data_IF_340217286939
#
_entry.id   IF_340217286939
#
_cell.length_a   1.000
_cell.length_b   1.000
_cell.length_c   1.000
_cell.angle_alpha   90.00
_cell.angle_beta   90.00
_cell.angle_gamma   90.00
#
_symmetry.space_group_name_H-M   'P 1'
#
loop_
_entity.id
_entity.type
_entity.pdbx_description
1 polymer ?
#
# COMPACT_ATOMS: atom_id res chain seq x y z
N UNK A 1 -17.40 45.96 8.93
CA UNK A 1 -17.30 46.01 7.84
C UNK A 1 -16.28 44.69 7.47
N UNK A 2 -16.45 43.78 6.48
CA UNK A 2 -16.16 42.36 6.29
C UNK A 2 -14.81 42.37 6.63
N UNK A 3 -13.62 41.23 6.80
CA UNK A 3 -13.93 39.78 6.31
C UNK A 3 -13.49 39.01 7.12
N UNK A 4 -14.29 38.18 6.98
CA UNK A 4 -13.42 36.39 7.54
C UNK A 4 -12.80 36.09 6.45
N UNK A 5 -11.49 35.95 6.53
CA UNK A 5 -10.58 35.17 5.72
C UNK A 5 -10.61 33.36 6.20
N UNK A 6 -11.69 32.43 5.35
CA UNK A 6 -11.78 31.12 5.74
C UNK A 6 -9.99 30.24 5.78
N UNK A 7 -10.59 29.78 6.49
CA UNK A 7 -9.29 28.63 7.35
C UNK A 7 -9.26 27.46 6.66
N UNK A 8 -10.36 27.34 5.42
CA UNK A 8 -9.89 26.48 4.21
C UNK A 8 -9.10 26.11 3.43
N UNK A 9 -8.70 27.75 3.34
CA UNK A 9 -7.50 28.10 1.82
C UNK A 9 -6.43 28.22 2.44
N UNK A 10 -6.02 28.52 3.58
CA UNK A 10 -4.59 28.61 4.66
C UNK A 10 -4.33 26.99 4.69
N UNK A 11 -5.24 25.97 5.18
CA UNK A 11 -4.56 24.50 4.91
C UNK A 11 -4.39 24.27 3.35
N UNK A 12 -5.05 24.38 2.34
CA UNK A 12 -5.21 24.07 1.39
C UNK A 12 -3.80 24.74 0.65
N UNK A 13 -3.12 26.14 0.98
CA UNK A 13 -1.74 26.17 0.41
C UNK A 13 -0.74 25.61 1.21
N UNK A 14 -0.92 25.25 2.52
CA UNK A 14 -0.03 24.55 3.33
C UNK A 14 0.35 23.06 2.13
N UNK A 15 -0.61 22.93 2.02
CA UNK A 15 -0.50 21.30 0.98
C UNK A 15 0.13 21.61 0.19
N UNK A 16 -0.17 22.32 -0.51
CA UNK A 16 0.77 22.86 -2.32
C UNK A 16 1.91 23.14 -1.68
N UNK A 17 2.59 24.23 -1.04
CA UNK A 17 4.06 24.35 -0.50
C UNK A 17 4.12 23.22 -0.24
N UNK A 18 3.86 22.77 0.51
CA UNK A 18 4.29 20.91 0.96
C UNK A 18 4.94 19.90 0.26
N UNK A 19 3.73 20.04 -0.71
CA UNK A 19 3.81 18.77 -2.03
C UNK A 19 5.05 19.89 -2.85
N UNK A 20 5.23 21.05 -3.15
CA UNK A 20 5.98 21.34 -4.16
C UNK A 20 7.51 20.96 -3.44
N UNK A 21 7.34 21.41 -2.72
CA UNK A 21 8.99 20.91 -1.77
C UNK A 21 8.93 19.37 -1.77
N UNK A 22 7.81 18.62 -2.27
CA UNK A 22 7.91 16.92 -2.18
C UNK A 22 8.04 16.86 -3.11
N UNK A 23 8.52 17.77 -4.06
CA UNK A 23 8.47 17.18 -5.75
C UNK A 23 9.92 16.84 -5.08
N UNK A 24 10.12 15.53 -4.48
CA UNK A 24 11.34 15.33 -4.63
C UNK A 24 11.60 15.01 -5.58
N UNK A 25 13.17 15.20 -6.12
CA UNK A 25 13.83 15.09 -7.22
C UNK A 25 13.20 13.91 -7.65
N UNK A 26 12.66 14.11 -8.67
CA UNK A 26 12.55 12.98 -10.15
C UNK A 26 13.99 13.21 -10.65
N UNK A 27 15.41 12.94 -9.81
CA UNK A 27 16.14 11.96 -10.73
C UNK A 27 16.12 11.35 -11.00
N UNK A 28 16.29 11.28 -12.42
CA UNK A 28 16.09 9.84 -13.26
C UNK A 28 16.83 9.23 -12.54
N UNK A 29 16.73 7.68 -12.20
CA UNK A 29 17.78 6.86 -12.16
C UNK A 29 18.20 6.71 -13.25
N UNK A 30 19.42 7.16 -13.10
CA UNK A 30 20.62 6.31 -13.87
C UNK A 30 20.23 5.44 -13.85
N UNK A 31 19.40 3.86 -14.07
CA UNK A 31 19.70 2.95 -14.21
C UNK A 31 20.72 2.56 -15.26
N UNK A 32 21.79 2.32 -15.32
CA UNK A 32 23.15 2.11 -15.14
C UNK A 32 22.78 0.65 -15.78
N UNK A 33 22.83 0.72 -17.05
CA UNK A 33 22.09 -0.97 -18.09
C UNK A 33 22.91 -2.33 -17.19
N UNK A 34 22.54 -2.57 -16.64
CA UNK A 34 23.03 -3.81 -15.98
C UNK A 34 21.21 -4.51 -16.19
N UNK A 35 21.30 -5.16 -17.36
CA UNK A 35 20.47 -6.19 -17.73
C UNK A 35 20.58 -7.20 -16.68
N UNK A 36 19.62 -7.81 -15.58
CA UNK A 36 19.82 -8.43 -14.95
C UNK A 36 19.65 -9.90 -15.82
N UNK A 37 20.75 -10.75 -15.93
CA UNK A 37 20.57 -11.93 -16.68
C UNK A 37 19.59 -13.28 -15.94
N UNK A 38 18.18 -13.25 -16.75
CA UNK A 38 17.50 -14.28 -15.67
C UNK A 38 17.55 -15.43 -16.22
N UNK A 39 18.52 -16.31 -16.84
CA UNK A 39 18.54 -17.33 -17.73
C UNK A 39 19.60 -18.26 -16.76
N UNK A 40 19.73 -17.95 -15.19
CA UNK A 40 20.34 -18.45 -14.54
C UNK A 40 19.52 -19.99 -14.28
N UNK A 41 19.43 -20.94 -14.49
CA UNK A 41 18.92 -22.45 -13.46
C UNK A 41 18.97 -22.29 -11.95
N UNK A 42 19.92 -21.94 -11.33
CA UNK A 42 20.16 -22.13 -10.35
C UNK A 42 19.51 -21.46 -9.64
N UNK A 43 19.33 -20.16 -9.55
CA UNK A 43 18.24 -19.16 -8.88
C UNK A 43 17.88 -18.14 -10.30
N UNK A 44 16.45 -18.36 -10.41
CA UNK A 44 16.02 -17.79 -11.54
C UNK A 44 14.89 -16.43 -10.68
N UNK A 45 14.55 -15.21 -11.93
CA UNK A 45 14.09 -14.19 -11.54
C UNK A 45 12.46 -14.66 -11.13
N UNK A 46 11.77 -13.70 -10.08
CA UNK A 46 10.56 -14.25 -9.88
C UNK A 46 9.89 -13.11 -10.68
N UNK A 47 9.15 -14.19 -11.37
CA UNK A 47 7.68 -13.60 -12.18
C UNK A 47 6.65 -12.93 -11.41
N UNK A 48 5.85 -12.11 -12.38
CA UNK A 48 4.66 -11.83 -11.75
C UNK A 48 3.77 -12.15 -11.83
N UNK A 49 3.01 -12.40 -10.39
CA UNK A 49 1.66 -12.95 -10.20
C UNK A 49 0.37 -11.89 -9.88
N UNK A 50 -0.32 -12.57 -10.59
CA UNK A 50 -1.29 -11.81 -10.51
C UNK A 50 -2.45 -11.53 -8.82
N UNK A 51 -2.79 -10.74 -8.30
CA UNK A 51 -3.63 -11.14 -6.81
C UNK A 51 -5.30 -10.54 -7.34
N UNK A 52 -5.60 -11.75 -7.05
CA UNK A 52 -7.34 -11.76 -7.17
C UNK A 52 -8.01 -10.82 -5.84
N UNK A 53 -7.30 -10.20 -4.65
CA UNK A 53 -7.78 -10.02 -3.79
C UNK A 53 -7.05 -8.85 -2.96
N UNK A 54 -7.27 -7.48 -3.05
CA UNK A 54 -6.60 -6.60 -2.36
C UNK A 54 -7.36 -5.89 -1.39
N UNK A 55 -6.67 -4.80 -1.01
CA UNK A 55 -7.40 -3.48 -0.20
C UNK A 55 -7.30 -2.13 -0.73
N UNK A 56 -9.07 -1.91 -1.51
CA UNK A 56 -9.11 -1.60 -2.43
C UNK A 56 -10.21 0.18 -1.48
N UNK A 57 -10.06 1.60 -1.60
CA UNK A 57 -10.80 2.35 -0.97
C UNK A 57 -11.29 3.18 -2.11
N UNK A 58 -12.54 3.46 -1.69
CA UNK A 58 -13.36 4.37 -2.15
C UNK A 58 -13.83 6.12 -1.68
N UNK A 59 -13.45 6.77 -2.69
CA UNK A 59 -14.44 8.27 -1.79
C UNK A 59 -15.08 8.74 -3.34
N UNK A 60 -16.65 8.56 -2.71
CA UNK A 60 -17.35 8.02 -4.44
C UNK A 60 -17.92 9.67 -4.33
N UNK A 61 -18.29 10.93 -3.64
CA UNK A 61 -18.29 12.37 -3.76
C UNK A 61 -17.20 12.51 -4.74
N UNK A 62 -15.93 12.04 -4.65
CA UNK A 62 -15.01 13.00 -5.65
C UNK A 62 -14.41 11.65 -6.55
N UNK A 63 -15.31 11.02 -6.50
CA UNK A 63 -15.07 10.05 -7.88
C UNK A 63 -13.52 8.95 -7.59
N UNK A 64 -12.54 9.03 -6.47
CA UNK A 64 -11.72 8.79 -6.28
C UNK A 64 -11.29 7.09 -5.85
N UNK A 65 -10.44 6.45 -6.38
CA UNK A 65 -10.44 5.11 -6.30
C UNK A 65 -8.65 4.60 -5.76
N UNK A 66 -8.18 3.78 -4.94
CA UNK A 66 -6.61 3.98 -4.73
C UNK A 66 -6.90 2.10 -4.07
N UNK A 67 -5.69 1.28 -4.75
CA UNK A 67 -5.35 0.19 -4.05
C UNK A 67 -4.60 0.43 -3.37
N UNK A 68 -4.75 -0.17 -1.88
CA UNK A 68 -3.60 0.16 -1.02
C UNK A 68 -2.68 -0.89 -0.81
N UNK A 69 -0.85 -0.88 -0.92
CA UNK A 69 -0.11 -2.07 -0.86
C UNK A 69 0.44 -1.36 1.07
N UNK A 70 1.08 -2.57 1.65
CA UNK A 70 1.92 -2.44 2.86
C UNK A 70 3.37 -1.78 2.24
N UNK A 71 3.32 -1.15 2.89
CA UNK A 71 4.58 0.46 3.62
C UNK A 71 4.64 0.94 2.40
N UNK A 72 3.65 1.20 1.42
CA UNK A 72 3.44 2.20 0.72
C UNK A 72 3.00 3.22 0.76
N UNK A 73 2.99 3.93 1.87
CA UNK A 73 2.08 5.38 2.51
C UNK A 73 0.44 4.72 2.97
N UNK A 74 0.38 3.18 3.12
CA UNK A 74 -1.03 2.22 3.47
C UNK A 74 -1.88 3.20 4.49
N UNK A 75 -1.27 3.52 5.74
CA UNK A 75 -1.85 3.37 6.87
C UNK A 75 -2.64 5.27 6.61
N UNK A 76 -1.46 6.07 5.99
CA UNK A 76 -1.82 7.64 5.75
C UNK A 76 -3.45 7.40 4.52
N UNK A 77 -3.22 7.37 3.47
CA UNK A 77 -4.01 6.53 2.54
C UNK A 77 -5.58 6.02 3.45
N UNK A 78 -5.48 5.54 3.66
CA UNK A 78 -6.60 5.00 4.28
C UNK A 78 -6.98 5.85 5.37
N UNK A 79 -6.30 6.62 6.34
CA UNK A 79 -7.05 7.62 7.06
C UNK A 79 -7.74 8.98 5.79
N UNK A 80 -7.38 9.18 5.06
CA UNK A 80 -7.19 10.28 3.97
C UNK A 80 -8.61 9.84 3.40
N UNK A 81 -8.67 8.61 2.84
CA UNK A 81 -9.95 8.06 2.59
C UNK A 81 -11.14 8.25 2.86
N UNK A 82 -10.95 7.78 4.71
CA UNK A 82 -12.04 7.36 5.46
C UNK A 82 -12.19 9.29 5.74
N UNK A 83 -11.49 10.15 6.31
CA UNK A 83 -11.60 11.49 5.67
C UNK A 83 -12.19 12.14 5.07
N UNK A 84 -12.06 11.63 3.64
CA UNK A 84 -12.97 12.51 2.51
C UNK A 84 -14.09 11.27 2.14
N UNK A 85 -14.26 10.80 2.44
CA UNK A 85 -15.17 9.57 2.55
C UNK A 85 -16.49 10.56 3.68
N UNK A 86 -16.21 10.29 5.05
CA UNK A 86 -16.95 10.87 5.89
C UNK A 86 -16.35 11.69 7.23
N UNK A 87 -16.15 12.60 6.62
CA UNK A 87 -15.67 14.02 8.02
C UNK A 87 -15.55 13.81 9.28
N UNK A 88 -17.12 13.84 9.57
CA UNK A 88 -17.84 13.96 10.46
C UNK A 88 -17.69 12.54 11.47
N UNK A 89 -17.62 11.38 10.83
CA UNK A 89 -17.33 9.94 11.21
C UNK A 89 -16.01 9.89 11.25
N UNK A 90 -14.84 9.99 11.02
CA UNK A 90 -13.17 10.17 11.15
C UNK A 90 -12.96 10.99 12.31
N UNK A 91 -13.84 12.31 12.53
CA UNK A 91 -13.47 12.99 13.52
C UNK A 91 -14.37 12.25 14.98
N UNK A 92 -15.38 11.32 14.91
CA UNK A 92 -16.18 11.29 15.98
C UNK A 92 -14.84 10.10 16.76
N UNK A 93 -13.85 9.49 16.16
CA UNK A 93 -13.03 8.56 16.38
C UNK A 93 -11.28 9.43 16.45
N UNK A 94 -11.39 9.73 15.93
CA UNK A 94 -9.71 10.12 15.56
C UNK A 94 -9.69 12.03 15.66
N UNK A 95 -8.93 12.51 16.31
CA UNK A 95 -8.59 14.30 15.80
C UNK A 95 -7.12 14.32 14.57
N UNK A 96 -6.58 12.82 14.43
CA UNK A 96 -5.39 12.78 13.53
C UNK A 96 -5.27 12.30 12.85
N UNK A 97 -4.80 12.62 11.29
CA UNK A 97 -4.74 11.34 10.44
C UNK A 97 -3.91 10.17 10.76
N UNK A 98 -2.78 10.50 11.85
CA UNK A 98 -1.77 9.05 11.90
C UNK A 98 -2.57 8.37 12.91
N UNK A 99 -3.81 8.76 13.69
CA UNK A 99 -4.39 7.46 14.77
C UNK A 99 -5.29 6.37 13.86
N UNK A 100 -5.36 6.66 12.63
CA UNK A 100 -6.08 5.61 11.91
C UNK A 100 -5.80 4.73 11.50
N UNK A 101 -5.25 3.15 12.13
CA UNK A 101 -4.43 2.45 11.87
C UNK A 101 -5.40 1.16 11.67
N UNK A 102 -4.49 0.26 11.28
CA UNK A 102 -5.54 -1.30 10.85
C UNK A 102 -6.28 -1.53 11.48
N UNK A 103 -5.94 -1.46 13.26
CA UNK A 103 -7.52 -1.89 14.06
C UNK A 103 -8.19 -0.84 14.65
N UNK A 104 -7.92 0.29 14.16
CA UNK A 104 -8.95 1.73 14.52
C UNK A 104 -9.37 2.61 13.23
N UNK A 105 -9.58 1.41 12.45
CA UNK A 105 -10.39 2.05 11.17
C UNK A 105 -11.49 2.47 10.79
N UNK A 106 -11.69 3.93 11.10
CA UNK A 106 -13.12 4.05 11.26
C UNK A 106 -14.58 3.91 9.98
N UNK A 107 -13.58 3.81 9.31
CA UNK A 107 -14.78 3.79 8.11
C UNK A 107 -14.40 2.05 7.34
N UNK A 108 -13.73 1.45 7.87
CA UNK A 108 -13.18 -0.27 7.34
C UNK A 108 -14.46 -1.11 6.27
N UNK A 109 -15.54 -0.71 7.00
CA UNK A 109 -16.78 -1.36 6.08
C UNK A 109 -17.35 -0.50 5.32
N UNK A 110 -17.02 0.66 5.20
CA UNK A 110 -18.17 1.41 4.21
C UNK A 110 -17.17 1.84 3.11
N UNK A 111 -16.29 2.51 2.98
CA UNK A 111 -15.93 2.75 1.85
C UNK A 111 -14.39 1.52 1.18
N UNK A 112 -14.09 0.56 2.07
CA UNK A 112 -13.47 -0.40 1.39
C UNK A 112 -14.24 -1.73 0.42
N UNK A 113 -13.72 -2.29 -0.53
CA UNK A 113 -13.90 -3.45 -1.17
C UNK A 113 -12.55 -4.56 -1.17
N UNK A 114 -13.01 -5.32 -1.29
CA UNK A 114 -11.95 -6.63 -1.27
C UNK A 114 -11.79 -6.95 -3.20
N UNK A 115 -12.68 -6.88 -4.05
CA UNK A 115 -12.35 -7.32 -5.36
C UNK A 115 -12.56 -5.73 -5.95
N UNK A 116 -11.95 -5.26 -7.32
CA UNK A 116 -12.39 -4.24 -8.28
C UNK A 116 -13.83 -5.06 -8.81
N UNK A 117 -13.90 -5.66 -8.75
CA UNK A 117 -15.26 -5.77 -9.36
C UNK A 117 -16.61 -5.70 -8.38
N UNK A 118 -16.36 -6.02 -6.47
CA UNK A 118 -17.42 -5.61 -6.25
C UNK A 118 -17.41 -4.24 -5.89
N UNK A 119 -16.17 -3.53 -5.91
CA UNK A 119 -16.51 -1.94 -6.34
C UNK A 119 -16.85 -1.18 -7.14
N UNK A 120 -17.38 -1.79 -8.54
CA UNK A 120 -17.79 -1.28 -9.84
C UNK A 120 -19.23 -2.02 -9.69
N UNK A 121 -19.46 -3.08 -9.26
CA UNK A 121 -21.10 -3.50 -9.33
C UNK A 121 -21.87 -2.22 -7.72
N UNK A 122 -21.23 -1.95 -6.85
CA UNK A 122 -21.34 -1.06 -5.98
C UNK A 122 -21.40 0.33 -5.82
N UNK A 123 -20.49 1.11 -6.66
CA UNK A 123 -20.40 2.30 -7.22
C UNK A 123 -20.32 2.59 -8.79
N UNK A 124 -20.54 1.96 -9.34
CA UNK A 124 -20.90 2.03 -10.80
C UNK A 124 -21.79 1.33 -11.50
N UNK A 125 -23.16 0.95 -10.63
CA UNK A 125 -24.01 -0.06 -10.70
C UNK A 125 -23.12 -1.36 -12.23
N UNK A 126 -22.54 -1.75 -11.80
CA UNK A 126 -21.87 -2.88 -12.98
C UNK A 126 -20.76 -2.25 -14.01
N UNK A 127 -21.38 -0.59 -14.49
CA UNK A 127 -20.57 -0.35 -15.82
C UNK A 127 -19.18 -0.19 -15.45
N UNK A 128 -18.51 -1.38 -15.92
CA UNK A 128 -16.91 -1.07 -16.03
C UNK A 128 -16.27 -0.17 -16.33
N UNK A 129 -16.84 0.53 -17.94
CA UNK A 129 -16.41 1.59 -18.95
C UNK A 129 -16.44 2.88 -17.96
N UNK A 130 -17.44 2.67 -17.73
CA UNK A 130 -18.13 4.52 -16.85
C UNK A 130 -17.00 4.50 -15.47
N UNK A 131 -16.24 3.50 -14.46
CA UNK A 131 -15.70 3.32 -13.37
C UNK A 131 -14.18 3.69 -13.85
N UNK A 132 -13.84 2.83 -14.62
CA UNK A 132 -12.70 3.50 -15.44
C UNK A 132 -12.32 5.04 -16.13
N UNK A 133 -13.25 5.14 -16.58
CA UNK A 133 -12.76 6.40 -17.12
C UNK A 133 -14.06 7.86 -16.70
N UNK A 134 -14.25 7.72 -15.74
CA UNK A 134 -15.00 8.92 -15.02
C UNK A 134 -14.35 8.55 -13.62
N UNK A 135 -13.66 8.10 -12.88
CA UNK A 135 -13.59 7.86 -11.66
C UNK A 135 -11.62 7.95 -11.77
N UNK A 136 -11.15 8.85 -10.33
CA UNK A 136 -9.63 9.00 -10.55
C UNK A 136 -8.63 7.71 -9.84
N UNK A 137 -8.10 6.72 -10.80
CA UNK A 137 -7.43 5.85 -9.77
C UNK A 137 -6.00 6.28 -9.91
N UNK A 138 -5.87 6.10 -8.21
CA UNK A 138 -4.12 6.18 -8.08
C UNK A 138 -3.22 5.39 -7.00
N UNK A 139 -2.37 5.09 -7.27
CA UNK A 139 -2.07 3.81 -6.73
C UNK A 139 -0.20 4.79 -6.27
N UNK A 140 0.08 4.56 -5.06
CA UNK A 140 1.61 5.43 -4.07
C UNK A 140 2.16 3.71 -4.47
N UNK A 141 3.31 4.37 -4.85
CA UNK A 141 4.46 3.16 -4.91
C UNK A 141 5.78 3.79 -4.52
N UNK A 142 6.50 3.13 -3.17
CA UNK A 142 7.56 3.82 -2.78
C UNK A 142 8.64 2.97 -3.60
N UNK A 143 9.98 3.49 -3.65
CA UNK A 143 11.71 2.79 -4.25
C UNK A 143 11.30 1.04 -3.49
N UNK A 144 11.26 0.15 -3.86
CA UNK A 144 11.08 -1.40 -3.71
C UNK A 144 12.42 -1.50 -2.33
N UNK A 145 13.43 -0.77 -2.42
CA UNK A 145 14.55 -1.04 -1.65
C UNK A 145 14.18 -1.05 0.11
N UNK A 146 13.82 0.93 -0.35
CA UNK A 146 13.53 1.78 0.91
C UNK A 146 12.17 0.92 1.53
N UNK A 147 11.01 0.42 0.73
CA UNK A 147 10.03 -0.37 1.12
C UNK A 147 10.72 -1.61 2.07
N UNK A 148 11.40 -2.34 1.11
CA UNK A 148 11.78 -3.57 1.99
C UNK A 148 12.27 -3.42 3.65
N UNK A 149 13.19 -2.27 3.47
CA UNK A 149 13.67 -2.01 4.78
C UNK A 149 13.28 -1.39 5.58
N UNK A 150 11.77 -0.94 5.56
CA UNK A 150 10.93 -0.02 5.97
C UNK A 150 9.93 -1.51 6.67
N UNK A 151 9.50 -2.43 5.84
CA UNK A 151 9.19 -3.41 6.49
C UNK A 151 9.74 -4.41 7.04
N UNK A 152 11.28 -4.64 6.99
CA UNK A 152 12.04 -5.32 7.65
C UNK A 152 12.30 -4.53 8.99
N UNK A 153 12.56 -3.54 8.93
CA UNK A 153 13.07 -2.75 10.53
C UNK A 153 11.76 -2.95 11.48
N UNK A 154 10.68 -2.52 10.70
CA UNK A 154 9.18 -2.37 11.72
C UNK A 154 8.80 -4.21 12.26
N UNK A 155 9.08 -5.21 11.63
CA UNK A 155 8.54 -5.97 11.93
C UNK A 155 9.34 -7.28 12.47
N UNK A 156 10.54 -6.68 11.46
CA UNK A 156 11.53 -7.81 12.26
C UNK A 156 12.83 -7.30 13.19
N UNK A 157 13.00 -6.04 13.31
CA UNK A 157 13.86 -5.56 14.49
C UNK A 157 12.85 -5.19 15.36
N UNK A 158 12.39 -4.07 15.35
CA UNK A 158 11.04 -3.70 16.48
C UNK A 158 10.30 -5.02 16.79
N UNK A 159 9.72 -5.42 15.79
CA UNK A 159 8.22 -5.80 16.51
C UNK A 159 8.70 -7.30 17.06
N UNK A 160 10.09 -8.10 16.81
CA UNK A 160 10.70 -9.41 16.89
C UNK A 160 10.45 -10.04 18.29
N UNK A 161 9.56 -9.59 18.96
CA UNK A 161 8.88 -10.32 20.17
C UNK A 161 7.42 -10.59 19.92
N UNK A 162 7.03 -10.11 19.09
CA UNK A 162 5.51 -10.58 18.84
C UNK A 162 5.87 -12.02 18.18
N UNK A 163 4.60 -12.61 18.29
CA UNK A 163 4.35 -13.74 17.82
C UNK A 163 4.26 -13.72 15.81
N UNK A 164 3.43 -12.63 15.87
CA UNK A 164 3.24 -12.44 14.20
C UNK A 164 4.28 -11.89 13.71
N UNK A 165 5.70 -11.46 14.02
CA UNK A 165 6.64 -11.47 13.69
C UNK A 165 7.57 -11.93 13.24
N UNK A 166 7.63 -12.52 14.52
CA UNK A 166 8.56 -14.43 14.56
C UNK A 166 8.20 -15.04 13.34
N UNK A 167 6.69 -15.52 13.16
CA UNK A 167 6.14 -16.11 11.82
C UNK A 167 6.36 -15.46 10.88
N UNK A 168 6.70 -13.95 10.53
CA UNK A 168 7.01 -13.75 9.28
C UNK A 168 7.94 -13.31 8.74
N UNK A 169 9.02 -12.93 10.30
CA UNK A 169 10.50 -12.92 10.13
C UNK A 169 10.92 -14.32 9.88
N UNK A 170 10.42 -15.58 9.41
CA UNK A 170 11.31 -16.94 9.49
C UNK A 170 11.72 -17.34 11.04
N UNK A 171 11.60 -16.77 12.22
CA UNK A 171 12.05 -17.05 13.21
C UNK A 171 14.05 -16.28 12.97
N UNK A 172 14.37 -15.49 12.01
CA UNK A 172 15.37 -15.13 11.72
C UNK A 172 16.03 -13.93 13.24
N UNK A 173 15.25 -13.81 13.84
CA UNK A 173 15.90 -12.73 15.24
C UNK A 173 16.10 -11.65 14.30
N UNK A 174 15.22 -10.75 13.57
CA UNK A 174 16.79 -9.48 12.79
C UNK A 174 17.70 -9.78 12.05
N UNK A 175 18.58 -10.83 11.70
CA UNK A 175 19.34 -11.31 10.60
C UNK A 175 18.73 -11.16 8.84
N UNK A 176 19.25 -9.95 8.96
CA UNK A 176 18.78 -9.79 7.14
C UNK A 176 19.14 -10.52 6.10
N UNK A 177 19.94 -11.11 6.59
CA UNK A 177 20.80 -12.14 5.21
C UNK A 177 19.53 -13.82 4.84
N UNK A 178 19.39 -14.11 6.35
CA UNK A 178 18.71 -14.94 6.80
C UNK A 178 17.18 -14.93 6.47
N UNK A 179 16.61 -13.64 6.33
CA UNK A 179 15.25 -13.45 5.82
C UNK A 179 15.23 -13.26 4.47
N UNK A 180 16.11 -12.32 3.59
CA UNK A 180 16.49 -12.52 2.42
C UNK A 180 16.62 -13.95 1.55
N UNK A 181 17.37 -14.96 2.33
CA UNK A 181 16.79 -16.37 1.75
C UNK A 181 15.78 -16.71 1.94
N UNK A 182 15.20 -16.45 3.21
CA UNK A 182 14.38 -17.86 3.35
C UNK A 182 12.82 -16.76 2.75
N UNK A 183 12.58 -15.45 2.51
CA UNK A 183 11.90 -15.01 1.86
C UNK A 183 12.00 -15.62 0.01
N UNK A 184 13.18 -15.82 -0.38
CA UNK A 184 13.50 -16.00 -1.54
C UNK A 184 13.25 -16.89 -1.95
N UNK A 185 13.10 -18.23 -1.05
CA UNK A 185 12.55 -19.87 -0.76
C UNK A 185 11.17 -19.84 -1.26
N UNK A 186 10.68 -19.01 0.23
CA UNK A 186 9.05 -18.99 0.14
C UNK A 186 8.32 -18.67 -0.94
N UNK A 187 8.90 -17.30 -1.88
CA UNK A 187 8.18 -16.89 -2.91
C UNK A 187 8.55 -18.16 -4.12
N UNK A 188 9.41 -18.45 -4.67
CA UNK A 188 9.90 -19.98 -5.05
C UNK A 188 8.95 -20.97 -4.68
N UNK A 189 8.52 -20.98 -3.60
CA UNK A 189 7.71 -22.40 -3.19
C UNK A 189 6.16 -21.59 -4.21
N UNK A 190 5.62 -21.05 -3.83
CA UNK A 190 4.58 -20.11 -4.30
C UNK A 190 4.84 -19.58 -5.96
N UNK A 191 5.73 -19.64 -6.42
CA UNK A 191 6.06 -19.48 -8.28
C UNK A 191 5.46 -21.07 -8.61
N UNK A 192 6.43 -22.18 -8.30
CA UNK A 192 6.81 -23.45 -8.48
C UNK A 192 5.10 -24.28 -8.24
N UNK A 193 4.02 -23.95 -7.83
CA UNK A 193 2.84 -24.23 -7.23
C UNK A 193 2.91 -25.44 -5.82
N UNK A 194 4.05 -25.43 -5.60
CA UNK A 194 4.30 -26.01 -3.96
C UNK A 194 3.99 -25.66 -2.81
N UNK A 195 3.26 -24.22 -3.00
CA UNK A 195 2.52 -23.78 -1.74
C UNK A 195 1.40 -22.61 -3.00
N UNK A 196 0.34 -22.59 -2.42
CA UNK A 196 -0.84 -22.14 -2.80
C UNK A 196 -1.02 -20.78 -2.92
N UNK A 197 -0.41 -20.39 -1.53
CA UNK A 197 0.01 -19.11 -1.12
C UNK A 197 0.93 -18.87 -0.04
N UNK A 198 1.42 -17.76 0.20
CA UNK A 198 2.05 -17.50 1.42
C UNK A 198 1.19 -16.63 2.19
N UNK A 199 1.99 -16.38 3.53
CA UNK A 199 1.35 -15.64 4.72
C UNK A 199 0.80 -14.72 3.86
N UNK A 200 -0.78 -14.12 4.59
CA UNK A 200 -0.66 -12.90 4.24
C UNK A 200 0.19 -11.33 4.80
N UNK A 201 0.41 -11.32 5.71
CA UNK A 201 1.22 -10.62 6.52
C UNK A 201 2.95 -10.58 5.83
N UNK A 202 3.28 -11.35 5.50
CA UNK A 202 4.86 -11.56 4.85
C UNK A 202 4.09 -10.42 3.42
N UNK A 203 3.14 -11.53 2.64
CA UNK A 203 2.90 -10.74 1.69
C UNK A 203 2.88 -9.39 1.50
N UNK A 204 1.44 -9.32 1.93
CA UNK A 204 1.43 -7.24 1.95
C UNK A 204 2.65 -6.71 2.31
N UNK A 205 3.59 -7.15 3.19
CA UNK A 205 4.91 -6.30 3.44
C UNK A 205 6.15 -6.21 2.51
N UNK A 206 5.90 -7.67 2.09
CA UNK A 206 7.66 -7.81 1.94
C UNK A 206 7.99 -8.85 0.31
N UNK A 207 6.79 -8.97 -0.24
CA UNK A 207 6.02 -10.12 -1.68
C UNK A 207 6.73 -8.26 -2.96
N UNK A 208 6.99 -8.66 -4.35
CA UNK A 208 7.19 -7.78 -5.00
C UNK A 208 5.84 -6.93 -5.35
N UNK A 209 6.07 -5.45 -5.52
CA UNK A 209 4.91 -4.52 -5.37
C UNK A 209 3.73 -4.55 -6.59
N UNK A 210 4.41 -5.65 -7.97
CA UNK A 210 3.85 -5.54 -9.23
C UNK A 210 2.92 -6.78 -8.99
N UNK A 211 3.31 -7.53 -8.16
CA UNK A 211 1.70 -8.69 -7.67
C UNK A 211 0.69 -8.28 -7.18
N UNK A 212 0.43 -6.76 -6.39
CA UNK A 212 -0.19 -6.55 -5.66
C UNK A 212 -1.33 -5.48 -6.72
N UNK A 213 -0.68 -4.52 -7.79
CA UNK A 213 -1.46 -3.98 -8.56
C UNK A 213 -2.40 -4.97 -9.85
#
# INVERSE_FOLDING_TARGET
>A
MYICYSHKYFLFSIIILHFSNFICQLKEINTGNSSINCKSPTKPCVYTKTRKIGAYYVVPKYKLHTCVMGKNFSSMIVAIFCYLFDEKKFFSIHNHLNEDYFNNHACKKENQGKTFKELIKKYSNGKKKYFFNKWKHFIIIRNPIERFISGFTHICVYGKDSLISKKTCFNCNGDIECFINKLYEEIFLVLNGKKKYAEYHLRHHFFPQSWLV
#
